data_IF_159490915296
#
_entry.id   IF_159490915296
#
_cell.length_a   1.000
_cell.length_b   1.000
_cell.length_c   1.000
_cell.angle_alpha   90.00
_cell.angle_beta   90.00
_cell.angle_gamma   90.00
#
_symmetry.space_group_name_H-M   'P 1'
#
loop_
_entity.id
_entity.type
_entity.pdbx_description
1 polymer ?
#
# COMPACT_ATOMS: atom_id res chain seq x y z
N UNK A 1 59.55 10.92 -41.45
CA UNK A 1 59.34 9.91 -40.49
C UNK A 1 58.23 10.20 -39.49
N UNK A 2 57.03 10.00 -40.08
CA UNK A 2 55.69 10.26 -39.54
C UNK A 2 55.24 9.15 -38.53
N UNK A 3 55.05 8.92 -37.79
CA UNK A 3 54.32 8.50 -36.59
C UNK A 3 52.87 8.29 -36.51
N UNK A 4 51.96 7.72 -36.84
CA UNK A 4 50.44 7.77 -36.79
C UNK A 4 50.22 7.07 -35.43
N UNK A 5 49.36 8.05 -34.22
CA UNK A 5 49.43 7.42 -33.38
C UNK A 5 47.20 7.41 -33.85
N UNK A 6 47.08 6.24 -33.18
CA UNK A 6 45.85 5.41 -33.55
C UNK A 6 45.22 5.68 -32.04
N UNK A 7 44.30 6.33 -31.75
CA UNK A 7 43.68 6.68 -30.46
C UNK A 7 42.44 5.37 -30.90
N UNK A 8 42.00 4.32 -29.98
CA UNK A 8 41.74 3.50 -30.00
C UNK A 8 40.34 4.11 -28.74
N UNK A 9 39.23 4.20 -29.64
CA UNK A 9 38.36 4.60 -28.78
C UNK A 9 37.63 3.91 -27.91
N UNK A 10 37.22 3.25 -26.55
CA UNK A 10 36.67 2.57 -26.39
C UNK A 10 35.15 2.77 -25.87
N UNK A 11 34.26 1.91 -26.60
CA UNK A 11 32.66 2.37 -25.95
C UNK A 11 32.40 1.55 -24.89
N UNK A 12 31.93 2.69 -23.95
CA UNK A 12 31.75 1.75 -22.91
C UNK A 12 30.19 1.59 -22.83
N UNK A 13 29.67 0.28 -22.99
CA UNK A 13 28.33 -0.01 -23.29
C UNK A 13 27.74 0.27 -21.69
N UNK A 14 27.11 1.57 -21.95
CA UNK A 14 26.30 1.31 -20.28
C UNK A 14 25.10 0.53 -20.27
N UNK A 15 25.11 -0.93 -19.70
CA UNK A 15 23.93 -1.72 -20.08
C UNK A 15 23.04 -1.03 -18.74
N UNK A 16 22.11 -0.07 -19.35
CA UNK A 16 20.46 0.49 -18.22
C UNK A 16 20.36 -0.85 -17.72
N UNK A 17 20.21 -1.41 -16.97
CA UNK A 17 19.25 -2.29 -16.21
C UNK A 17 17.94 -1.20 -16.33
N UNK A 18 17.57 -1.80 -17.01
CA UNK A 18 15.75 -1.28 -17.41
C UNK A 18 15.25 -1.74 -16.07
N UNK A 19 14.66 -1.10 -15.10
CA UNK A 19 13.84 -1.78 -14.08
C UNK A 19 12.62 -2.61 -14.74
N UNK A 20 12.54 -3.96 -14.40
CA UNK A 20 11.33 -3.95 -14.89
C UNK A 20 10.65 -3.87 -14.04
N UNK A 21 8.88 -3.05 -14.35
CA UNK A 21 8.13 -3.02 -13.88
C UNK A 21 7.43 -4.38 -13.84
N UNK A 22 7.60 -4.59 -12.10
CA UNK A 22 7.28 -5.95 -11.96
C UNK A 22 5.56 -5.69 -11.88
N UNK A 23 4.54 -5.78 -12.56
CA UNK A 23 3.55 -5.88 -12.26
C UNK A 23 3.34 -7.15 -11.72
N UNK A 24 3.22 -7.14 -10.32
CA UNK A 24 2.92 -8.29 -9.24
C UNK A 24 3.20 -7.71 -8.01
N UNK A 25 1.78 -8.30 -7.40
CA UNK A 25 2.18 -8.11 -5.42
C UNK A 25 2.27 -9.13 -5.43
N UNK A 26 3.34 -9.07 -4.27
CA UNK A 26 3.84 -9.79 -3.57
C UNK A 26 3.32 -9.97 -1.96
N UNK A 27 1.98 -10.49 -2.12
CA UNK A 27 0.83 -10.84 -0.79
C UNK A 27 0.94 -12.65 -0.71
N UNK A 28 0.58 -12.81 0.59
CA UNK A 28 0.70 -14.49 1.00
C UNK A 28 -0.36 -14.35 2.29
N UNK A 29 -1.81 -15.26 1.73
CA UNK A 29 -1.98 -15.94 0.22
C UNK A 29 -2.58 -15.04 -1.07
N UNK A 30 -1.84 -14.82 -1.83
CA UNK A 30 -2.29 -14.76 -2.96
C UNK A 30 -3.49 -14.17 -3.55
N UNK A 31 -4.17 -13.11 -3.51
CA UNK A 31 -5.65 -12.52 -3.53
C UNK A 31 -6.38 -13.55 -4.63
N UNK A 32 -7.67 -14.14 -4.61
CA UNK A 32 -8.08 -14.70 -6.16
C UNK A 32 -8.39 -13.96 -7.52
N UNK A 33 -8.68 -12.58 -7.28
CA UNK A 33 -8.56 -11.78 -8.77
C UNK A 33 -7.56 -10.64 -7.83
N UNK A 34 -6.78 -10.18 -9.20
CA UNK A 34 -6.04 -9.11 -9.05
C UNK A 34 -5.80 -8.26 -10.22
N UNK A 35 -6.13 -7.00 -10.16
CA UNK A 35 -5.67 -5.94 -11.19
C UNK A 35 -4.74 -5.03 -11.34
N UNK A 36 -3.64 -4.93 -11.35
CA UNK A 36 -2.75 -4.42 -11.26
C UNK A 36 -3.08 -2.89 -11.84
N UNK A 37 -3.21 -1.91 -11.55
CA UNK A 37 -3.32 -0.12 -12.21
C UNK A 37 -1.70 0.12 -11.94
N UNK A 38 -1.65 1.72 -12.98
CA UNK A 38 -0.23 1.88 -13.29
C UNK A 38 -0.55 2.97 -11.75
N UNK A 39 0.82 3.67 -10.87
CA UNK A 39 0.48 4.71 -10.01
C UNK A 39 0.49 3.87 -8.68
N UNK A 40 0.98 4.86 -7.44
CA UNK A 40 0.76 4.57 -5.93
C UNK A 40 -0.02 4.96 -5.14
N UNK A 41 -0.89 5.00 -4.38
CA UNK A 41 -1.46 5.71 -3.49
C UNK A 41 0.20 6.40 -1.94
N UNK A 42 0.14 7.42 -1.41
CA UNK A 42 0.60 7.47 -0.48
C UNK A 42 0.10 7.84 0.75
N UNK A 43 0.70 6.49 1.42
CA UNK A 43 0.18 6.70 2.94
C UNK A 43 0.10 7.03 3.99
N UNK A 44 1.43 7.48 4.29
CA UNK A 44 2.13 8.33 5.23
C UNK A 44 0.70 9.54 5.38
N UNK A 45 0.44 9.73 6.53
CA UNK A 45 -0.16 10.84 6.94
C UNK A 45 -1.36 10.88 6.21
N UNK A 46 -2.35 9.87 5.78
CA UNK A 46 -3.59 9.51 4.77
C UNK A 46 -4.97 9.75 6.27
N UNK A 47 -5.97 9.90 5.72
CA UNK A 47 -6.81 10.19 6.93
C UNK A 47 -7.36 8.71 6.92
N UNK A 48 -7.98 8.05 8.03
CA UNK A 48 -8.92 6.73 7.75
C UNK A 48 -10.35 6.85 8.49
N UNK A 49 -11.06 6.51 7.38
CA UNK A 49 -12.69 6.72 7.41
C UNK A 49 -13.05 5.65 7.41
N UNK A 50 -14.45 5.76 8.23
CA UNK A 50 -14.87 4.00 8.26
C UNK A 50 -16.28 4.37 8.29
N UNK A 51 -17.39 3.52 8.00
CA UNK A 51 -18.96 3.64 8.14
C UNK A 51 -19.03 3.64 9.56
N UNK A 52 -19.82 4.40 9.85
CA UNK A 52 -20.89 4.70 11.27
C UNK A 52 -21.35 3.03 11.90
N UNK A 53 -22.11 1.69 10.93
CA UNK A 53 -22.14 0.90 11.30
C UNK A 53 -21.20 -0.02 11.26
N UNK A 54 -19.94 0.05 11.34
CA UNK A 54 -18.74 -1.32 11.94
C UNK A 54 -18.63 -1.39 13.26
N UNK A 55 -18.60 -2.23 13.78
CA UNK A 55 -18.09 -2.73 14.87
C UNK A 55 -17.66 -2.50 15.85
N UNK A 56 -17.19 -2.01 17.05
CA UNK A 56 -16.31 -1.73 17.63
C UNK A 56 -14.79 -2.28 17.36
N UNK A 57 -15.12 -3.26 17.09
CA UNK A 57 -13.47 -4.84 17.31
C UNK A 57 -13.25 -4.00 15.71
N UNK A 58 -14.02 -3.89 14.73
CA UNK A 58 -13.53 -3.35 13.27
C UNK A 58 -12.92 -2.22 13.57
N UNK A 59 -13.51 -0.76 14.08
CA UNK A 59 -13.27 -0.11 14.56
C UNK A 59 -11.55 0.34 15.44
N UNK A 60 -11.47 -0.53 16.16
CA UNK A 60 -10.00 -0.66 16.96
C UNK A 60 -9.09 -1.43 16.13
N UNK A 61 -9.25 -2.12 15.38
CA UNK A 61 -8.23 -2.86 14.01
C UNK A 61 -7.91 -1.88 13.30
N UNK A 62 -8.81 -0.88 12.50
CA UNK A 62 -8.81 0.25 11.96
C UNK A 62 -8.04 1.33 12.50
N UNK A 63 -7.97 1.45 13.57
CA UNK A 63 -6.92 2.94 14.72
C UNK A 63 -6.13 2.16 14.99
N UNK A 64 -5.31 0.62 15.30
CA UNK A 64 -4.71 0.13 15.58
C UNK A 64 -3.24 0.06 14.01
N UNK A 65 -4.18 0.11 13.21
CA UNK A 65 -2.67 0.11 11.57
C UNK A 65 -3.10 1.34 11.51
N UNK A 66 -3.72 2.63 11.68
CA UNK A 66 -3.38 3.79 11.61
C UNK A 66 -2.56 4.22 12.43
N UNK A 67 -2.13 3.54 14.33
CA UNK A 67 -1.31 4.42 14.73
C UNK A 67 -0.37 3.69 14.35
N UNK A 68 -0.38 2.17 13.83
CA UNK A 68 0.77 1.80 13.41
C UNK A 68 2.03 2.59 12.23
N UNK A 69 1.21 2.53 11.21
CA UNK A 69 1.52 3.23 10.06
C UNK A 69 2.30 4.87 10.83
N UNK A 70 1.26 5.39 11.85
CA UNK A 70 2.01 6.83 11.76
C UNK A 70 3.21 7.01 12.93
N UNK A 71 3.23 5.86 13.64
CA UNK A 71 4.65 5.21 14.78
C UNK A 71 5.78 5.39 13.63
N UNK A 72 5.31 4.16 12.32
CA UNK A 72 6.51 4.11 11.56
C UNK A 72 7.01 4.91 10.74
N UNK A 73 5.77 5.55 9.83
CA UNK A 73 6.41 6.82 8.89
C UNK A 73 6.58 8.03 9.72
N UNK A 74 6.78 8.68 11.17
CA UNK A 74 6.37 9.52 11.39
C UNK A 74 5.84 10.86 11.18
N UNK A 75 4.54 10.09 10.33
CA UNK A 75 3.59 11.30 9.99
C UNK A 75 1.97 10.95 10.37
N UNK A 76 1.78 11.32 11.17
CA UNK A 76 0.18 11.48 12.17
C UNK A 76 -1.05 11.18 11.42
N UNK A 77 -1.59 9.95 11.11
CA UNK A 77 -3.00 9.96 10.09
C UNK A 77 -3.99 10.19 11.84
N UNK A 78 -4.84 10.80 10.75
CA UNK A 78 -6.54 11.23 11.49
C UNK A 78 -7.45 9.79 11.56
N UNK A 79 -8.06 9.51 12.36
CA UNK A 79 -8.96 8.36 12.39
C UNK A 79 -10.20 8.73 12.60
N UNK A 80 -11.48 8.88 11.77
CA UNK A 80 -12.97 9.25 11.73
C UNK A 80 -14.07 8.54 11.74
N UNK A 81 -14.91 8.47 12.15
CA UNK A 81 -16.43 8.42 11.10
C UNK A 81 -17.23 9.07 9.95
N UNK A 82 -16.19 10.44 9.53
CA UNK A 82 -16.92 10.85 8.52
C UNK A 82 -17.12 10.22 7.00
N UNK A 83 -17.71 10.60 5.91
CA UNK A 83 -17.72 10.45 4.76
C UNK A 83 -16.88 11.29 4.02
N UNK A 84 -15.42 10.22 3.29
CA UNK A 84 -14.59 11.01 2.85
C UNK A 84 -14.61 10.06 1.51
N UNK A 85 -13.39 10.75 0.27
CA UNK A 85 -13.44 10.50 -0.85
C UNK A 85 -12.09 10.33 -1.14
N UNK A 86 -11.25 10.54 -0.22
CA UNK A 86 -9.63 10.35 0.02
C UNK A 86 -8.90 9.56 1.18
N UNK A 87 -7.93 9.21 0.83
CA UNK A 87 -7.85 8.75 2.08
C UNK A 87 -8.15 6.88 2.18
N UNK A 88 -7.67 6.07 3.22
CA UNK A 88 -7.91 5.02 3.73
C UNK A 88 -10.06 5.02 4.12
N UNK A 89 -10.84 4.17 3.18
CA UNK A 89 -11.99 4.29 3.55
C UNK A 89 -12.81 2.68 3.63
N UNK A 90 -13.19 2.20 4.98
CA UNK A 90 -13.50 1.20 5.30
C UNK A 90 -14.96 1.56 5.23
N UNK A 91 -16.06 0.48 4.69
CA UNK A 91 -17.42 -0.23 4.56
C UNK A 91 -17.64 -1.44 4.65
N UNK A 92 -18.90 -1.31 5.35
CA UNK A 92 -19.57 -2.57 5.29
C UNK A 92 -19.75 -3.09 3.78
N UNK A 93 -19.85 -4.08 3.85
CA UNK A 93 -20.86 -5.10 2.47
C UNK A 93 -20.88 -6.42 3.39
N UNK A 94 -22.53 -6.50 3.69
CA UNK A 94 -23.15 -7.37 4.36
C UNK A 94 -23.35 -8.76 3.15
N UNK A 95 -23.26 -8.45 1.79
CA UNK A 95 -22.85 -9.39 0.79
C UNK A 95 -22.31 -10.29 0.87
N UNK A 96 -20.93 -9.70 0.93
CA UNK A 96 -19.51 -10.60 0.73
C UNK A 96 -19.48 -11.67 2.38
N UNK A 97 -18.77 -12.70 1.86
CA UNK A 97 -18.40 -14.01 2.58
C UNK A 97 -17.76 -13.10 4.14
N UNK A 98 -17.93 -14.04 5.36
CA UNK A 98 -17.37 -13.60 6.43
C UNK A 98 -15.84 -13.17 6.12
N UNK A 99 -15.19 -13.73 6.06
CA UNK A 99 -14.04 -13.46 5.67
C UNK A 99 -13.03 -12.81 4.36
N UNK A 100 -14.21 -12.50 3.74
CA UNK A 100 -13.94 -11.84 2.11
C UNK A 100 -13.91 -10.54 2.28
N UNK A 101 -13.15 -10.13 1.77
CA UNK A 101 -13.37 -8.34 1.42
C UNK A 101 -12.49 -8.20 -0.65
N UNK A 102 -12.99 -7.12 -0.27
CA UNK A 102 -12.30 -6.03 -1.48
C UNK A 102 -11.71 -4.94 -1.22
N UNK A 103 -10.54 -4.58 -2.06
CA UNK A 103 -9.26 -4.08 -1.82
C UNK A 103 -9.21 -2.93 -3.46
N UNK A 104 -9.97 -1.88 -3.12
CA UNK A 104 -9.59 -0.74 -4.31
C UNK A 104 -8.65 0.09 -4.15
N UNK A 105 -7.33 0.43 -4.47
CA UNK A 105 -6.39 1.29 -4.57
C UNK A 105 -6.18 2.11 -5.94
N UNK A 106 -6.12 3.10 -5.46
CA UNK A 106 -6.26 4.54 -6.69
C UNK A 106 -5.19 5.22 -5.91
N UNK A 107 -5.05 6.48 -6.99
CA UNK A 107 -4.06 7.51 -6.60
C UNK A 107 -4.71 8.24 -4.89
N UNK A 108 -5.98 8.07 -5.34
CA UNK A 108 -6.33 8.91 -4.22
C UNK A 108 -7.25 8.41 -2.88
N UNK A 109 -7.62 7.57 -2.87
CA UNK A 109 -8.17 6.54 -1.65
C UNK A 109 -7.88 5.30 -2.20
N UNK A 110 -7.78 4.29 -0.46
CA UNK A 110 -7.71 3.26 -0.88
C UNK A 110 -9.24 2.59 0.04
N UNK A 111 -10.28 2.04 -1.18
CA UNK A 111 -11.18 1.41 -0.42
C UNK A 111 -11.35 0.21 0.04
N UNK A 112 -11.40 -0.21 0.96
CA UNK A 112 -11.49 -1.40 1.92
C UNK A 112 -13.29 -2.03 2.00
N UNK A 113 -13.34 -2.82 1.43
CA UNK A 113 -14.74 -3.44 1.88
C UNK A 113 -14.94 -4.63 2.29
N UNK A 114 -15.72 -5.38 3.23
CA UNK A 114 -15.74 -6.70 4.47
C UNK A 114 -17.26 -6.25 5.08
N UNK A 115 -17.69 -7.35 5.24
CA UNK A 115 -18.65 -7.99 6.23
C UNK A 115 -18.35 -8.40 7.73
N UNK A 116 -17.17 -8.14 8.22
CA UNK A 116 -17.05 -8.76 9.55
C UNK A 116 -15.21 -8.34 9.78
N UNK A 117 -15.04 -8.24 10.99
CA UNK A 117 -13.54 -8.01 11.56
C UNK A 117 -12.84 -8.67 10.65
N UNK A 118 -13.01 -9.93 10.85
CA UNK A 118 -11.92 -11.11 9.99
C UNK A 118 -11.68 -10.27 8.56
N UNK A 119 -13.05 -10.26 7.67
CA UNK A 119 -12.49 -9.84 5.98
C UNK A 119 -11.79 -8.25 6.61
N UNK A 120 -11.42 -7.42 7.59
CA UNK A 120 -11.12 -6.23 7.59
C UNK A 120 -9.68 -6.28 8.06
N UNK A 121 -9.66 -7.46 9.21
CA UNK A 121 -7.97 -7.92 9.21
C UNK A 121 -7.49 -8.27 8.02
N UNK A 122 -7.96 -9.58 7.27
CA UNK A 122 -6.93 -9.54 6.34
C UNK A 122 -6.96 -8.32 5.38
N UNK A 123 -7.73 -7.71 5.29
CA UNK A 123 -7.23 -6.68 4.16
C UNK A 123 -6.32 -5.06 4.43
N UNK A 124 -6.14 -5.72 6.01
CA UNK A 124 -5.19 -4.98 6.64
C UNK A 124 -3.92 -5.57 6.76
N UNK A 125 -3.94 -6.64 6.57
CA UNK A 125 -2.62 -7.80 6.82
C UNK A 125 -2.31 -7.71 5.49
N UNK A 126 -3.26 -7.53 3.78
CA UNK A 126 -2.35 -7.35 2.60
C UNK A 126 -2.00 -6.15 2.53
N UNK A 127 -2.70 -5.18 3.07
CA UNK A 127 -1.59 -3.59 2.89
C UNK A 127 -0.92 -3.73 3.65
N UNK A 128 -0.72 -4.44 4.63
CA UNK A 128 0.84 -4.16 5.57
C UNK A 128 1.94 -5.00 4.75
N UNK A 129 1.93 -6.06 3.95
CA UNK A 129 2.48 -6.89 2.69
C UNK A 129 2.75 -5.97 2.00
N UNK A 130 2.09 -5.36 1.29
CA UNK A 130 1.93 -4.07 0.12
C UNK A 130 3.43 -3.17 0.23
N UNK A 131 3.24 -2.62 1.90
CA UNK A 131 4.00 -1.76 2.14
C UNK A 131 5.75 -2.13 2.96
N UNK A 132 6.63 -1.39 3.06
CA UNK A 132 7.73 -1.80 3.54
C UNK A 132 7.60 -2.32 4.79
N UNK A 133 8.93 -3.75 4.83
CA UNK A 133 8.44 -4.06 5.67
C UNK A 133 8.78 -3.55 7.39
N UNK A 134 9.36 -2.60 7.24
CA UNK A 134 9.50 -1.42 8.99
C UNK A 134 7.79 -1.24 9.10
N UNK A 135 6.38 -1.64 8.50
CA UNK A 135 5.26 -1.58 8.54
C UNK A 135 5.19 -2.27 10.39
N UNK A 136 6.31 -3.21 10.06
CA UNK A 136 6.31 -4.32 11.88
C UNK A 136 6.87 -3.93 12.49
N UNK A 137 7.96 -2.40 11.99
CA UNK A 137 8.84 -2.15 13.22
C UNK A 137 8.12 -1.16 14.51
N UNK A 138 8.91 -1.01 15.54
CA UNK A 138 8.77 -0.56 16.92
C UNK A 138 8.86 0.66 16.94
N UNK A 139 9.78 1.32 16.00
CA UNK A 139 10.18 3.18 15.73
C UNK A 139 9.92 3.56 14.27
N UNK A 140 10.01 5.34 14.13
CA UNK A 140 10.21 5.28 13.01
C UNK A 140 11.18 5.09 11.87
N UNK A 141 10.95 4.21 10.97
CA UNK A 141 12.07 4.27 9.65
C UNK A 141 12.06 5.20 9.17
N UNK A 142 13.44 6.03 9.21
CA UNK A 142 14.11 6.74 8.01
C UNK A 142 13.84 6.30 6.81
N UNK A 143 13.86 7.46 5.75
CA UNK A 143 14.27 7.36 4.09
C UNK A 143 13.66 6.54 3.32
N UNK A 144 12.08 5.78 4.10
CA UNK A 144 11.25 4.91 3.32
C UNK A 144 9.83 5.70 2.83
N UNK A 145 9.58 5.35 1.44
CA UNK A 145 8.24 5.78 0.93
C UNK A 145 7.41 4.59 1.15
N UNK A 146 6.29 5.30 2.27
CA UNK A 146 4.83 4.55 2.23
C UNK A 146 4.11 4.67 1.13
N UNK A 147 3.95 4.10 0.13
CA UNK A 147 3.11 3.96 -1.07
C UNK A 147 2.26 2.46 -0.82
N UNK A 148 1.47 1.81 -1.38
CA UNK A 148 0.54 1.38 -1.52
C UNK A 148 0.67 1.28 -3.41
N UNK A 149 0.41 0.29 -4.29
CA UNK A 149 0.43 -0.25 -5.58
C UNK A 149 -1.07 0.46 -6.17
N UNK A 150 -1.11 0.99 -7.01
CA UNK A 150 -2.54 1.02 -6.84
C UNK A 150 -3.07 -0.34 -7.92
N UNK A 151 -4.32 -1.14 -7.59
CA UNK A 151 -4.58 -2.24 -7.68
C UNK A 151 -6.03 -2.52 -7.24
N UNK A 152 -7.13 -3.33 -7.78
CA UNK A 152 -8.32 -3.97 -7.00
C UNK A 152 -8.27 -5.47 -6.95
#
# INVERSE_FOLDING_TARGET
MRRSFFIAAIAAAVISCGTANDNTISVVPYPNEVNIKGGSFDAAGAGFHYAPELDEASVNAIKAFAGQLSLVSGTESTVDGDAATKGFIFTLDTALPEEAYTLNISKKAVTVKASSLRGFNYAIQTMKQMLPAEIFGKAKAEGKEWTLQCAE
#
